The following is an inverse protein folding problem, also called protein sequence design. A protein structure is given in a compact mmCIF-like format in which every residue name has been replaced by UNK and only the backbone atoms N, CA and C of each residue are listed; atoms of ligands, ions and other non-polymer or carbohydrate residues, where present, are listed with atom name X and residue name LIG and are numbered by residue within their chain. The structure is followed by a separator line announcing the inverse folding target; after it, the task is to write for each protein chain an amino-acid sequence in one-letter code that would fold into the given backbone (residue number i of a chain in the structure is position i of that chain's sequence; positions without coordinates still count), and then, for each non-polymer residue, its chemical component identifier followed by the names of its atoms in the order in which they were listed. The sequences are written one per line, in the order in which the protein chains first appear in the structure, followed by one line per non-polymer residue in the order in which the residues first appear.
data_IF_190169496930
#
_entry.id   IF_190169496930
#
_cell.length_a   1.000
_cell.length_b   1.000
_cell.length_c   1.000
_cell.angle_alpha   90.00
_cell.angle_beta   90.00
_cell.angle_gamma   90.00
#
_symmetry.space_group_name_H-M   'P 1'
#
loop_
_entity.id
_entity.type
_entity.pdbx_description
1 polymer ?
#
# COMPACT_ATOMS: atom_id res chain seq x y z
N UNK A 1 -17.59 -6.26 -11.32
CA UNK A 1 -17.12 -5.38 -10.08
C UNK A 1 -15.57 -5.50 -10.68
N UNK A 2 -15.47 -3.74 -10.38
CA UNK A 2 -14.13 -3.62 -10.45
C UNK A 2 -12.76 -3.23 -9.30
N UNK A 3 -13.46 -3.21 -8.51
CA UNK A 3 -13.32 -2.89 -7.17
C UNK A 3 -12.32 -3.52 -6.58
N UNK A 4 -11.17 -3.52 -5.89
CA UNK A 4 -10.01 -4.74 -5.37
C UNK A 4 -9.20 -4.13 -4.22
N UNK A 5 -8.18 -4.84 -4.02
CA UNK A 5 -6.98 -4.42 -2.77
C UNK A 5 -5.94 -4.92 -3.53
N UNK A 6 -4.87 -3.52 -3.54
CA UNK A 6 -3.65 -4.13 -3.92
C UNK A 6 -2.94 -4.34 -2.87
N UNK A 7 -1.96 -5.19 -3.17
CA UNK A 7 -0.85 -5.26 -1.95
C UNK A 7 0.55 -5.80 -2.28
N UNK A 8 1.18 -4.50 -2.10
CA UNK A 8 2.87 -4.26 -2.62
C UNK A 8 3.79 -4.86 -1.25
N UNK A 9 4.00 -5.83 -1.33
CA UNK A 9 5.64 -6.11 -0.77
C UNK A 9 6.41 -5.41 -0.70
N UNK A 10 6.98 -4.66 0.28
CA UNK A 10 8.25 -3.96 0.74
C UNK A 10 9.95 -4.42 1.13
N UNK A 11 10.93 -5.24 0.49
CA UNK A 11 11.57 -5.19 1.59
C UNK A 11 12.53 -4.08 1.96
N UNK A 12 13.16 -4.19 3.05
CA UNK A 12 13.78 -2.81 3.00
C UNK A 12 14.98 -3.39 3.07
N UNK A 13 16.53 -2.90 2.19
CA UNK A 13 17.87 -2.98 2.36
C UNK A 13 18.48 -3.16 3.90
N UNK A 14 19.65 -3.27 4.21
CA UNK A 14 20.06 -2.92 5.00
C UNK A 14 19.97 -1.65 6.17
N UNK A 15 19.75 -1.63 7.28
CA UNK A 15 19.91 -0.13 7.98
C UNK A 15 18.66 0.91 7.12
N UNK A 16 17.47 0.29 6.07
CA UNK A 16 17.05 1.55 5.84
C UNK A 16 15.50 0.86 5.96
N UNK A 17 14.99 -0.22 7.08
CA UNK A 17 13.80 -0.36 7.64
C UNK A 17 13.17 1.12 7.96
N UNK A 18 13.95 1.81 8.87
CA UNK A 18 13.35 3.00 9.29
C UNK A 18 12.92 4.02 8.43
N UNK A 19 13.96 4.25 7.59
CA UNK A 19 13.76 5.52 6.32
C UNK A 19 12.36 4.76 5.52
N UNK A 20 12.54 3.58 5.21
CA UNK A 20 11.19 2.87 4.41
C UNK A 20 10.01 3.14 5.45
N UNK A 21 10.07 2.80 6.45
CA UNK A 21 8.75 3.28 7.01
C UNK A 21 8.38 4.97 7.43
N UNK A 22 9.18 5.25 7.30
CA UNK A 22 9.04 7.36 7.20
C UNK A 22 8.19 7.44 5.54
N UNK A 23 8.77 6.72 4.71
CA UNK A 23 8.35 7.41 3.59
C UNK A 23 7.39 6.59 3.02
N UNK A 24 6.58 5.62 3.49
CA UNK A 24 5.78 4.60 3.42
C UNK A 24 4.11 5.61 4.43
N UNK A 25 4.51 6.00 5.28
CA UNK A 25 3.91 7.07 6.13
C UNK A 25 3.46 8.13 5.07
N UNK A 26 4.13 8.34 4.67
CA UNK A 26 4.29 9.63 3.53
C UNK A 26 3.29 9.13 2.63
N UNK A 27 3.71 8.49 2.04
CA UNK A 27 3.27 8.07 0.27
C UNK A 27 1.93 7.48 0.52
N UNK A 28 1.45 6.41 1.30
CA UNK A 28 0.14 5.77 1.11
C UNK A 28 -1.05 7.02 1.71
N UNK A 29 -1.01 7.46 2.69
CA UNK A 29 -2.06 8.43 2.35
C UNK A 29 -2.42 9.48 1.17
N UNK A 30 -1.18 9.45 0.27
CA UNK A 30 -1.41 10.50 -1.13
C UNK A 30 -2.37 9.18 -1.86
N UNK A 31 -2.37 7.99 -1.75
CA UNK A 31 -2.97 7.36 -2.35
C UNK A 31 -4.75 7.69 -2.81
N UNK A 32 -5.53 8.42 -1.41
CA UNK A 32 -6.63 9.18 -1.61
C UNK A 32 -7.01 9.83 -2.79
N UNK A 33 -5.93 10.89 -2.82
CA UNK A 33 -5.88 11.59 -4.15
C UNK A 33 -5.79 10.94 -5.56
N UNK A 34 -6.14 9.43 -5.34
CA UNK A 34 -6.14 8.65 -6.63
C UNK A 34 -7.54 7.94 -7.04
N UNK A 35 -7.99 8.15 -5.63
CA UNK A 35 -9.38 7.26 -5.74
C UNK A 35 -9.47 6.07 -4.77
N UNK A 36 -8.48 6.31 -4.07
CA UNK A 36 -8.06 5.10 -2.86
C UNK A 36 -9.56 4.79 -1.90
N UNK A 37 -9.87 4.49 -1.34
CA UNK A 37 -11.14 4.20 -0.01
C UNK A 37 -10.47 4.04 1.29
N UNK A 38 -9.46 3.58 0.75
CA UNK A 38 -9.09 2.91 2.90
C UNK A 38 -6.93 2.73 2.13
N UNK A 39 -6.55 2.80 2.90
CA UNK A 39 -4.72 2.12 3.10
C UNK A 39 -4.77 1.67 4.09
N UNK A 40 -3.48 1.06 4.09
CA UNK A 40 -2.46 0.63 5.11
C UNK A 40 -1.29 0.09 4.87
N UNK A 41 -0.39 0.24 5.90
CA UNK A 41 1.06 0.05 5.89
C UNK A 41 1.40 -0.67 7.23
N UNK A 42 1.86 -1.80 7.51
CA UNK A 42 2.54 -3.02 7.55
C UNK A 42 4.02 -3.29 7.50
N UNK A 43 4.74 -3.07 8.98
CA UNK A 43 5.53 -3.64 9.13
C UNK A 43 5.65 -4.91 10.15
N UNK A 44 6.64 -6.17 9.57
CA UNK A 44 6.96 -7.04 10.54
C UNK A 44 7.45 -6.97 11.51
N UNK A 45 6.81 -7.43 12.91
CA UNK A 45 6.73 -7.87 13.65
C UNK A 45 8.29 -8.59 14.29
N UNK A 46 8.49 -9.54 12.90
CA UNK A 46 9.20 -10.82 13.15
C UNK A 46 10.27 -10.56 11.96
N UNK A 47 10.56 -9.78 11.01
CA UNK A 47 11.39 -9.52 10.33
C UNK A 47 11.29 -7.43 10.31
N UNK A 48 11.86 -7.20 10.49
CA UNK A 48 11.20 -5.41 11.09
C UNK A 48 12.20 -4.97 9.51
N UNK A 49 12.54 -5.82 8.76
CA UNK A 49 13.29 -5.12 6.60
C UNK A 49 11.73 -5.37 6.07
N UNK A 50 10.69 -6.25 6.35
CA UNK A 50 9.51 -6.41 5.97
C UNK A 50 8.09 -5.20 5.98
N UNK A 51 8.11 -5.05 4.64
CA UNK A 51 6.33 -4.11 4.52
C UNK A 51 5.74 -4.63 4.12
N UNK A 52 4.38 -4.27 4.42
CA UNK A 52 3.17 -4.80 3.18
C UNK A 52 2.46 -3.27 2.87
N UNK A 53 2.38 -2.33 1.72
CA UNK A 53 1.16 -1.33 1.96
C UNK A 53 -0.30 -2.19 1.20
N UNK A 54 -1.06 -2.04 1.29
CA UNK A 54 -2.49 -2.51 1.40
C UNK A 54 -3.16 -1.51 0.86
N UNK A 55 -3.90 -0.86 -0.10
CA UNK A 55 -4.53 0.16 -0.58
C UNK A 55 -5.89 -0.53 -1.50
N UNK A 56 -6.94 -0.16 -1.20
CA UNK A 56 -8.11 -0.50 -1.71
C UNK A 56 -8.86 0.65 -2.84
N UNK A 57 -9.38 -0.01 -3.73
CA UNK A 57 -9.73 0.89 -4.99
C UNK A 57 -11.09 0.21 -5.51
N UNK A 58 -11.96 1.46 -6.08
CA UNK A 58 -12.94 0.86 -6.59
C UNK A 58 -12.77 0.00 -8.21
N UNK A 59 -11.48 0.78 -8.46
CA UNK A 59 -11.40 0.35 -10.15
C UNK A 59 -9.89 0.27 -10.20
N UNK A 60 -9.02 -0.48 -10.59
CA UNK A 60 -8.37 -1.07 -11.14
C UNK A 60 -7.62 0.48 -12.15
N UNK A 61 -8.04 1.37 -12.98
CA UNK A 61 -7.74 2.60 -13.57
C UNK A 61 -7.30 3.28 -12.13
N UNK A 62 -7.67 3.56 -11.44
CA UNK A 62 -7.24 4.25 -10.02
C UNK A 62 -6.16 3.82 -9.37
N UNK A 63 -5.79 2.96 -9.43
CA UNK A 63 -4.90 2.00 -9.03
C UNK A 63 -3.53 2.20 -9.72
N UNK A 64 -3.42 2.38 -11.13
CA UNK A 64 -2.78 2.73 -11.69
C UNK A 64 -2.73 4.08 -12.49
N UNK A 65 -3.22 4.61 -12.12
CA UNK A 65 -2.70 6.71 -11.94
C UNK A 65 -2.19 7.12 -10.68
N UNK A 66 -2.40 6.01 -9.48
CA UNK A 66 -1.59 6.18 -8.66
C UNK A 66 -0.58 5.19 -8.32
N UNK A 67 -0.13 4.60 -9.08
CA UNK A 67 1.34 3.66 -9.21
C UNK A 67 2.44 4.46 -10.08
N UNK A 68 1.48 5.22 -11.70
CA UNK A 68 2.02 5.96 -12.30
C UNK A 68 2.18 7.16 -12.24
N UNK A 69 1.35 7.36 -11.15
CA UNK A 69 1.37 9.12 -10.75
C UNK A 69 2.78 9.62 -10.26
N UNK A 70 2.78 10.83 -10.14
CA UNK A 70 3.96 11.69 -9.82
C UNK A 70 4.89 11.59 -8.26
N UNK A 71 3.92 11.05 -7.25
CA UNK A 71 4.29 10.87 -5.94
C UNK A 71 4.69 9.66 -6.03
N UNK A 72 4.15 8.36 -6.72
CA UNK A 72 4.75 6.87 -6.33
C UNK A 72 5.67 6.98 -7.11
N UNK A 73 5.98 7.70 -8.42
CA UNK A 73 7.15 7.56 -9.22
C UNK A 73 8.30 8.08 -8.95
N UNK A 74 7.80 9.12 -8.06
CA UNK A 74 9.23 9.69 -7.10
C UNK A 74 10.05 9.00 -6.20
N UNK A 75 8.75 8.36 -5.56
CA UNK A 75 9.42 7.44 -4.29
C UNK A 75 9.88 6.34 -4.69
N UNK A 76 9.97 6.04 -5.67
CA UNK A 76 10.04 4.37 -6.49
C UNK A 76 12.06 5.07 -7.02
N UNK A 77 11.74 6.42 -7.36
CA UNK A 77 12.93 6.95 -8.19
C UNK A 77 14.19 6.97 -6.32
N UNK A 78 14.00 8.30 -6.04
CA UNK A 78 14.53 8.28 -4.65
C UNK A 78 15.06 7.28 -3.92
N UNK A 79 13.92 6.15 -3.48
CA UNK A 79 14.02 5.61 -2.59
C UNK A 79 14.72 4.31 -3.10
N UNK A 80 15.25 3.95 -4.28
CA UNK A 80 15.19 3.00 -5.07
C UNK A 80 16.64 2.15 -4.48
N UNK A 81 17.65 2.66 -4.14
CA UNK A 81 18.70 2.11 -2.85
C UNK A 81 18.20 1.52 -2.01
N UNK A 82 16.67 2.12 -0.73
CA UNK A 82 16.22 1.43 0.36
C UNK A 82 15.51 0.19 0.40
N UNK A 83 15.15 -0.29 -0.64
CA UNK A 83 14.32 -1.62 -0.73
C UNK A 83 14.73 -2.38 -2.12
N UNK A 84 14.68 -3.62 -2.21
CA UNK A 84 14.73 -4.72 -2.84
C UNK A 84 13.58 -4.29 -3.79
N UNK A 85 14.33 -4.54 -5.15
CA UNK A 85 13.91 -4.17 -6.25
C UNK A 85 13.53 -5.66 -7.65
N UNK A 86 12.90 -6.04 -8.25
CA UNK A 86 11.76 -5.37 -8.49
C UNK A 86 10.81 -5.35 -7.83
N UNK A 87 9.82 -3.76 -7.73
CA UNK A 87 8.67 -4.37 -6.35
C UNK A 87 7.44 -5.12 -7.55
N UNK A 88 6.56 -5.75 -6.58
CA UNK A 88 5.87 -6.46 -7.61
C UNK A 88 4.76 -6.32 -6.77
N UNK A 89 3.62 -5.81 -7.13
CA UNK A 89 2.19 -5.65 -6.49
C UNK A 89 1.24 -6.83 -6.93
N UNK A 90 0.24 -7.04 -6.11
CA UNK A 90 -0.92 -7.61 -6.37
C UNK A 90 -2.03 -7.19 -6.61
N UNK A 91 -2.73 -7.41 -7.30
CA UNK A 91 -4.43 -6.63 -7.45
C UNK A 91 -5.22 -8.11 -7.10
N UNK A 92 -6.21 -8.17 -6.03
CA UNK A 92 -6.84 -8.85 -5.31
C UNK A 92 -8.21 -8.34 -5.28
N UNK A 93 -9.07 -10.10 -5.36
CA UNK A 93 -10.97 -8.88 -4.73
C UNK A 93 -10.71 -9.42 -3.73
N UNK A 94 -11.70 -9.14 -2.72
CA UNK A 94 -11.69 -9.62 -1.21
C UNK A 94 -12.99 -10.24 -1.59
N UNK A 95 -12.82 -11.61 -0.98
CA UNK A 95 -13.64 -12.69 -0.78
C UNK A 95 -14.81 -12.24 0.11
N UNK A 96 -14.31 -12.11 1.34
CA UNK A 96 -14.90 -11.19 2.29
C UNK A 96 -14.23 -10.64 3.28
N UNK A 97 -14.81 -9.70 4.50
CA UNK A 97 -14.53 -8.80 5.17
C UNK A 97 -14.99 -8.36 6.25
N UNK A 98 -14.27 -8.22 7.18
CA UNK A 98 -15.31 -7.94 8.64
C UNK A 98 -14.87 -7.45 9.84
N UNK A 99 -15.49 -6.89 11.01
CA UNK A 99 -14.85 -6.73 11.82
C UNK A 99 -16.23 -6.53 12.95
N UNK A 100 -15.48 -5.76 14.06
CA UNK A 100 -16.99 -5.82 14.87
C UNK A 100 -17.30 -4.64 15.22
N UNK A 101 -16.28 -3.65 15.11
CA UNK A 101 -16.58 -2.14 14.85
C UNK A 101 -17.31 -1.78 13.40
N UNK A 102 -16.50 -2.86 12.77
CA UNK A 102 -17.26 -2.31 11.15
C UNK A 102 -19.02 -3.26 11.01
N UNK A 103 -19.20 -3.81 11.54
CA UNK A 103 -20.43 -4.60 11.42
C UNK A 103 -21.46 -3.54 12.14
N UNK A 104 -21.24 -3.48 13.13
CA UNK A 104 -21.49 -2.12 13.83
C UNK A 104 -22.03 -1.29 13.16
N UNK A 105 -21.02 -0.39 12.92
CA UNK A 105 -21.55 1.02 11.46
C UNK A 105 -22.40 0.17 10.32
N UNK A 106 -22.21 -0.88 9.57
CA UNK A 106 -22.54 -0.48 9.09
C UNK A 106 -23.85 -1.38 8.87
N UNK A 107 -24.46 -2.03 9.95
CA UNK A 107 -25.78 -2.46 10.58
C UNK A 107 -26.46 -1.02 10.71
N UNK A 108 -26.10 -0.34 10.97
CA UNK A 108 -26.74 1.14 10.99
C UNK A 108 -27.98 1.50 9.91
#
# INVERSE_FOLDING_TARGET
MAGGVVHLPVYATGFRGDDVEASLQILAPMSLRYGATRYEVFRSRDDRYKFLLAVDFDSHDDWNAFWFGEEFTDWRISCSSWFTVPLLYVWNDRIVGGGVHEQVAAGE
#
